data_IF_230726631502
#
_entry.id   IF_230726631502
#
_cell.length_a   1.000
_cell.length_b   1.000
_cell.length_c   1.000
_cell.angle_alpha   90.00
_cell.angle_beta   90.00
_cell.angle_gamma   90.00
#
_symmetry.space_group_name_H-M   'P 1'
#
loop_
_entity.id
_entity.type
_entity.pdbx_description
1 polymer ?
#
# COMPACT_ATOMS: atom_id res chain seq x y z
N UNK A 1 47.40 -16.58 -50.78
CA UNK A 1 47.05 -17.46 -51.97
C UNK A 1 46.55 -18.70 -51.00
N UNK A 2 44.99 -18.81 -51.67
CA UNK A 2 44.70 -19.60 -52.30
C UNK A 2 44.27 -20.93 -51.67
N UNK A 3 42.84 -21.28 -51.08
CA UNK A 3 41.61 -21.36 -51.24
C UNK A 3 41.44 -22.77 -51.87
N UNK A 4 40.05 -23.25 -51.95
CA UNK A 4 39.39 -24.99 -52.61
C UNK A 4 39.38 -26.16 -51.46
N UNK A 5 38.58 -26.95 -51.75
CA UNK A 5 36.90 -26.46 -51.69
C UNK A 5 36.28 -27.91 -51.02
N UNK A 6 35.11 -27.95 -50.81
CA UNK A 6 34.18 -28.93 -50.60
C UNK A 6 33.92 -30.08 -51.60
N UNK A 7 33.56 -31.14 -51.45
CA UNK A 7 31.83 -31.95 -51.40
C UNK A 7 31.90 -32.80 -50.37
N UNK A 8 30.40 -33.12 -50.39
CA UNK A 8 29.03 -33.08 -50.97
C UNK A 8 28.15 -34.40 -50.38
N UNK A 9 27.19 -34.30 -49.46
CA UNK A 9 26.12 -35.41 -49.36
C UNK A 9 25.77 -35.09 -48.05
N UNK A 10 23.88 -34.51 -48.61
CA UNK A 10 22.87 -34.62 -49.05
C UNK A 10 22.20 -36.13 -48.80
N UNK A 11 21.37 -35.70 -48.13
CA UNK A 11 19.75 -37.27 -47.97
C UNK A 11 18.58 -36.24 -46.94
N UNK A 12 18.22 -35.16 -46.93
CA UNK A 12 17.10 -35.33 -48.09
C UNK A 12 15.64 -36.16 -47.28
N UNK A 13 14.95 -35.78 -46.23
CA UNK A 13 13.92 -36.16 -46.01
C UNK A 13 12.98 -35.30 -45.88
N UNK A 14 11.81 -35.20 -46.39
CA UNK A 14 10.70 -34.47 -46.69
C UNK A 14 9.65 -35.21 -46.26
N UNK A 15 8.98 -34.67 -45.15
CA UNK A 15 6.73 -34.69 -44.98
C UNK A 15 6.94 -33.67 -44.13
N UNK A 16 5.62 -33.31 -44.22
CA UNK A 16 4.75 -32.66 -44.91
C UNK A 16 3.61 -31.53 -44.22
N UNK A 17 3.82 -30.42 -45.03
CA UNK A 17 2.75 -28.86 -44.72
C UNK A 17 1.52 -29.46 -44.78
N UNK A 18 0.67 -29.60 -43.62
CA UNK A 18 -0.69 -29.22 -43.78
C UNK A 18 -1.01 -28.04 -43.22
N UNK A 19 -1.27 -26.84 -43.84
CA UNK A 19 -1.86 -26.12 -43.07
C UNK A 19 -2.84 -26.03 -42.07
N UNK A 20 -3.52 -25.09 -41.43
CA UNK A 20 -4.74 -25.28 -41.14
C UNK A 20 -4.54 -23.46 -40.39
N UNK A 21 -5.01 -22.39 -41.36
CA UNK A 21 -5.43 -21.38 -40.87
C UNK A 21 -6.91 -21.34 -40.12
N UNK A 22 -6.56 -20.89 -38.93
CA UNK A 22 -7.86 -20.75 -37.92
C UNK A 22 -8.28 -19.56 -37.53
N UNK A 23 -8.89 -18.53 -38.63
CA UNK A 23 -9.20 -17.43 -37.77
C UNK A 23 -10.42 -17.54 -36.58
N UNK A 24 -9.81 -16.90 -35.39
CA UNK A 24 -10.83 -16.76 -33.94
C UNK A 24 -10.43 -15.47 -33.59
N UNK A 25 -10.95 -14.21 -33.50
CA UNK A 25 -12.39 -14.14 -33.76
C UNK A 25 -12.29 -13.50 -32.26
N UNK A 26 -12.29 -12.67 -31.56
CA UNK A 26 -12.37 -12.28 -30.61
C UNK A 26 -14.04 -12.81 -29.59
N UNK A 27 -13.68 -12.76 -28.11
CA UNK A 27 -15.00 -13.48 -27.82
C UNK A 27 -14.58 -12.76 -26.11
N UNK A 28 -15.40 -11.75 -26.28
CA UNK A 28 -16.41 -11.61 -24.34
C UNK A 28 -15.09 -11.88 -23.52
N UNK A 29 -14.58 -10.95 -22.34
CA UNK A 29 -14.76 -11.02 -21.10
C UNK A 29 -16.27 -12.15 -21.07
N UNK A 30 -15.98 -12.81 -19.69
CA UNK A 30 -16.58 -13.57 -19.30
C UNK A 30 -16.17 -13.23 -17.67
N UNK A 31 -16.47 -12.01 -16.86
CA UNK A 31 -16.72 -11.92 -15.63
C UNK A 31 -17.21 -13.14 -15.14
N UNK A 32 -16.35 -13.89 -14.26
CA UNK A 32 -16.63 -14.83 -12.95
C UNK A 32 -16.99 -14.20 -12.14
N UNK A 33 -18.12 -14.40 -11.15
CA UNK A 33 -18.61 -13.40 -10.76
C UNK A 33 -18.07 -13.22 -9.19
N UNK A 34 -18.79 -12.29 -8.09
CA UNK A 34 -18.06 -12.21 -6.75
C UNK A 34 -18.51 -13.27 -6.03
N UNK A 35 -16.73 -13.16 -5.16
CA UNK A 35 -16.76 -13.58 -4.06
C UNK A 35 -17.87 -13.35 -3.27
N UNK A 36 -18.78 -14.36 -2.40
CA UNK A 36 -19.79 -13.30 -1.61
C UNK A 36 -19.04 -13.62 -0.34
N UNK A 37 -19.22 -12.42 0.47
CA UNK A 37 -18.30 -12.57 1.83
C UNK A 37 -19.75 -12.36 2.55
N UNK A 38 -20.48 -13.00 2.75
CA UNK A 38 -21.77 -12.82 3.23
C UNK A 38 -21.93 -13.57 4.41
N UNK A 39 -22.18 -13.35 5.73
CA UNK A 39 -22.78 -13.47 6.69
C UNK A 39 -22.04 -15.13 7.44
N UNK A 40 -21.28 -14.42 8.02
CA UNK A 40 -21.53 -15.59 9.81
C UNK A 40 -21.80 -13.83 10.97
N UNK A 41 -23.30 -13.36 10.88
CA UNK A 41 -23.31 -12.42 11.90
C UNK A 41 -23.11 -13.56 13.66
N UNK A 42 -22.08 -12.49 14.36
CA UNK A 42 -21.87 -12.73 15.69
C UNK A 42 -22.92 -12.81 16.77
N UNK A 43 -23.31 -13.99 17.38
CA UNK A 43 -24.49 -13.88 18.18
C UNK A 43 -24.24 -12.77 18.66
N UNK A 44 -25.38 -12.09 19.15
CA UNK A 44 -25.09 -11.03 20.05
C UNK A 44 -25.09 -11.05 21.53
N UNK A 45 -23.54 -10.75 21.75
CA UNK A 45 -23.55 -10.46 23.14
C UNK A 45 -24.21 -10.24 24.39
N UNK A 46 -24.17 -10.98 25.34
CA UNK A 46 -25.29 -10.41 26.50
C UNK A 46 -24.81 -8.90 26.79
N UNK A 47 -25.61 -8.30 27.35
CA UNK A 47 -25.43 -6.61 27.94
C UNK A 47 -24.58 -6.31 29.38
N UNK A 48 -23.62 -5.94 29.13
CA UNK A 48 -22.80 -5.87 30.46
C UNK A 48 -23.59 -5.34 31.99
N UNK A 49 -22.60 -5.66 32.89
CA UNK A 49 -23.67 -5.23 34.41
C UNK A 49 -23.40 -4.00 34.64
N UNK A 50 -24.89 -3.22 35.20
CA UNK A 50 -24.90 -1.77 35.41
C UNK A 50 -23.62 -1.25 36.13
N UNK A 51 -23.28 -0.44 36.85
CA UNK A 51 -22.14 0.32 37.09
C UNK A 51 -22.36 0.32 38.06
N UNK A 52 -22.03 0.35 39.75
CA UNK A 52 -22.27 0.65 40.95
C UNK A 52 -21.88 1.92 40.94
N UNK A 53 -22.47 2.80 41.78
CA UNK A 53 -22.07 4.32 42.74
C UNK A 53 -20.95 4.15 43.47
N UNK A 54 -20.04 5.10 42.55
CA UNK A 54 -18.45 5.17 43.61
C UNK A 54 -19.16 6.25 44.67
N UNK A 55 -18.52 6.29 45.56
CA UNK A 55 -18.40 7.94 46.80
C UNK A 55 -18.06 8.72 46.60
N UNK A 56 -18.41 9.82 46.19
CA UNK A 56 -18.03 11.35 46.84
C UNK A 56 -16.58 11.50 47.96
N UNK A 57 -15.43 11.92 47.76
CA UNK A 57 -14.91 12.19 48.58
C UNK A 57 -14.48 13.88 48.03
N UNK A 58 -14.64 14.32 49.79
CA UNK A 58 -14.32 15.85 49.85
C UNK A 58 -12.92 16.02 49.39
N UNK A 59 -13.11 17.91 48.87
CA UNK A 59 -12.10 18.74 48.60
C UNK A 59 -11.25 18.97 49.86
N UNK A 60 -10.24 18.71 50.24
CA UNK A 60 -9.39 19.69 51.15
C UNK A 60 -7.95 20.52 50.55
N UNK A 61 -8.42 21.82 51.21
CA UNK A 61 -7.18 22.22 50.61
C UNK A 61 -6.01 22.24 51.18
N UNK A 62 -4.48 22.61 50.47
CA UNK A 62 -3.30 22.52 51.05
C UNK A 62 -2.26 23.38 50.38
N UNK A 63 -2.05 24.22 51.35
CA UNK A 63 -1.38 25.45 50.89
C UNK A 63 0.66 24.98 51.20
N UNK A 64 1.41 26.41 50.12
CA UNK A 64 2.35 26.56 50.65
C UNK A 64 3.62 25.64 50.18
N UNK A 65 4.59 26.21 49.52
CA UNK A 65 6.04 25.89 49.35
C UNK A 65 6.83 26.37 48.19
N UNK A 66 7.35 27.59 48.66
CA UNK A 66 8.62 28.43 48.12
C UNK A 66 9.50 27.97 48.32
N UNK A 67 10.44 27.40 47.28
CA UNK A 67 12.00 26.31 47.09
C UNK A 67 12.96 27.43 46.35
N UNK A 68 13.82 27.83 46.61
CA UNK A 68 14.91 28.57 46.06
C UNK A 68 16.22 27.84 46.04
N UNK A 69 16.43 27.75 45.08
CA UNK A 69 17.89 27.55 44.28
C UNK A 69 18.99 26.76 45.30
N UNK A 70 20.06 25.98 44.76
CA UNK A 70 20.97 26.95 43.91
C UNK A 70 22.19 25.49 42.57
N UNK A 71 22.70 26.79 41.97
CA UNK A 71 23.87 26.60 41.20
C UNK A 71 24.80 25.33 42.25
N UNK A 72 25.33 24.41 41.11
CA UNK A 72 26.57 24.30 40.84
C UNK A 72 27.33 23.96 39.95
N UNK A 73 28.23 24.86 39.88
CA UNK A 73 29.82 24.42 39.02
C UNK A 73 31.07 23.66 39.65
N UNK A 74 31.25 23.10 38.40
CA UNK A 74 32.76 22.04 38.67
C UNK A 74 32.40 20.73 38.15
N UNK A 75 33.39 19.86 36.98
CA UNK A 75 34.65 20.05 37.23
C UNK A 75 34.95 19.49 36.16
N UNK A 76 35.85 20.04 35.63
CA UNK A 76 36.66 19.59 34.41
C UNK A 76 37.77 18.40 34.66
N UNK A 77 37.12 17.11 34.28
CA UNK A 77 38.17 16.08 34.46
C UNK A 77 39.20 15.70 33.27
N UNK A 78 40.25 16.04 33.79
CA UNK A 78 41.54 15.49 32.61
C UNK A 78 41.38 14.18 32.08
N UNK A 79 40.87 13.41 31.31
CA UNK A 79 41.05 12.48 30.45
C UNK A 79 42.09 11.89 29.76
N UNK A 80 42.98 10.69 29.89
CA UNK A 80 44.27 10.23 29.52
C UNK A 80 44.00 9.98 28.34
N UNK A 81 45.12 9.91 27.61
CA UNK A 81 45.18 9.39 26.15
C UNK A 81 44.58 8.14 25.72
N UNK A 82 43.84 7.91 25.06
CA UNK A 82 43.89 6.45 24.30
C UNK A 82 44.54 6.38 23.16
N UNK A 83 45.13 4.89 23.09
CA UNK A 83 46.01 4.53 22.21
C UNK A 83 44.91 4.53 21.00
N UNK A 84 45.66 4.89 19.90
CA UNK A 84 45.08 4.99 18.31
C UNK A 84 45.35 3.29 18.27
N UNK A 85 44.12 2.83 17.61
CA UNK A 85 44.41 1.34 16.80
C UNK A 85 44.94 1.25 15.26
N UNK A 86 46.09 1.06 14.92
CA UNK A 86 46.57 0.90 13.97
C UNK A 86 45.30 0.85 12.97
N UNK A 87 45.82 1.28 11.57
CA UNK A 87 45.06 1.13 10.10
C UNK A 87 45.82 0.30 9.53
N UNK A 88 45.29 -1.07 9.45
CA UNK A 88 45.61 -2.01 8.98
C UNK A 88 44.30 -2.37 7.90
N UNK A 89 44.85 -1.19 6.79
CA UNK A 89 43.95 -1.29 5.54
C UNK A 89 44.26 -2.89 4.62
N UNK A 90 43.24 -3.26 4.94
CA UNK A 90 42.71 -4.44 4.20
C UNK A 90 41.89 -4.15 3.05
N UNK A 91 42.92 -4.11 1.83
CA UNK A 91 42.19 -4.23 0.28
C UNK A 91 41.86 -5.74 0.43
N UNK A 92 41.06 -6.06 0.58
CA UNK A 92 39.76 -7.45 0.24
C UNK A 92 38.70 -6.80 -0.33
N UNK A 93 38.82 -5.55 -1.39
CA UNK A 93 37.64 -5.36 -2.15
C UNK A 93 37.70 -6.45 -3.17
N UNK A 94 37.45 -7.64 -2.69
CA UNK A 94 37.36 -8.63 -3.88
C UNK A 94 35.39 -8.08 -4.46
N UNK A 95 35.58 -7.14 -5.36
CA UNK A 95 34.16 -7.00 -6.37
C UNK A 95 33.65 -8.30 -6.98
N UNK A 96 33.24 -8.85 -6.26
CA UNK A 96 32.32 -9.74 -7.24
C UNK A 96 31.75 -9.04 -8.22
N UNK A 97 31.83 -9.84 -9.51
CA UNK A 97 31.64 -9.41 -11.06
C UNK A 97 30.21 -9.56 -10.77
N UNK A 98 29.70 -7.95 -11.14
CA UNK A 98 27.89 -7.78 -11.34
C UNK A 98 28.08 -8.23 -12.37
N UNK A 99 27.73 -9.92 -12.39
CA UNK A 99 26.97 -10.09 -13.41
C UNK A 99 25.65 -9.70 -14.11
N UNK A 100 25.32 -8.92 -15.67
CA UNK A 100 25.16 -8.12 -16.31
C UNK A 100 23.73 -8.51 -16.93
N UNK A 101 23.12 -9.50 -16.88
CA UNK A 101 22.28 -10.16 -17.86
C UNK A 101 21.19 -10.57 -17.28
N UNK A 102 20.77 -10.56 -15.95
CA UNK A 102 19.04 -10.89 -16.20
C UNK A 102 17.93 -9.59 -15.19
N UNK A 103 18.77 -8.46 -15.61
CA UNK A 103 17.42 -7.41 -14.78
C UNK A 103 16.65 -7.29 -15.59
N UNK A 104 15.87 -8.17 -16.85
CA UNK A 104 14.85 -7.47 -17.71
C UNK A 104 13.40 -8.30 -17.49
N UNK A 105 13.02 -8.72 -16.02
CA UNK A 105 12.44 -9.43 -15.15
C UNK A 105 11.99 -9.20 -14.01
N UNK A 106 12.50 -7.72 -13.63
CA UNK A 106 12.17 -6.93 -12.55
C UNK A 106 11.25 -5.88 -12.23
N UNK A 107 10.46 -6.09 -11.59
CA UNK A 107 9.40 -5.00 -10.86
C UNK A 107 9.67 -3.88 -9.97
N UNK A 108 10.03 -2.53 -10.20
CA UNK A 108 9.60 -1.84 -8.65
C UNK A 108 8.55 -1.46 -8.34
N UNK A 109 8.27 -1.58 -7.44
CA UNK A 109 6.30 -1.26 -6.87
C UNK A 109 6.99 -0.17 -5.15
N UNK A 110 5.61 0.18 -5.70
CA UNK A 110 5.75 1.35 -4.27
C UNK A 110 4.51 1.16 -3.31
N UNK A 111 4.96 0.48 -2.08
CA UNK A 111 4.34 0.15 -1.53
C UNK A 111 3.95 1.24 -0.33
N UNK A 112 2.73 1.77 0.32
CA UNK A 112 1.92 2.97 0.88
C UNK A 112 1.12 2.73 1.91
N UNK A 113 0.59 1.36 1.76
CA UNK A 113 -0.63 0.63 2.35
C UNK A 113 0.01 -0.55 3.22
N UNK A 114 -1.20 -1.40 3.41
CA UNK A 114 -0.88 -2.58 4.38
C UNK A 114 0.31 -3.81 3.47
N UNK A 115 0.56 -3.33 2.27
CA UNK A 115 1.80 -4.13 1.49
C UNK A 115 3.11 -3.95 1.96
N UNK A 116 3.03 -2.80 2.42
CA UNK A 116 4.51 -1.85 3.52
C UNK A 116 4.90 -3.77 4.46
N UNK A 117 3.74 -4.15 5.19
CA UNK A 117 3.44 -5.44 6.04
C UNK A 117 4.67 -6.64 4.92
N UNK A 118 5.73 -6.70 5.61
CA UNK A 118 6.13 -8.28 4.48
C UNK A 118 5.12 -9.56 5.12
N UNK A 119 4.79 -9.72 6.29
CA UNK A 119 3.63 -11.26 6.25
C UNK A 119 2.52 -11.37 4.84
N UNK A 120 1.81 -9.49 4.90
CA UNK A 120 0.93 -9.66 4.11
C UNK A 120 1.60 -9.42 2.59
N UNK A 121 2.67 -9.67 1.96
CA UNK A 121 3.28 -9.98 0.97
C UNK A 121 3.24 -11.50 0.98
N UNK A 122 4.26 -12.13 1.70
CA UNK A 122 4.39 -13.71 2.00
C UNK A 122 2.63 -14.27 2.34
N UNK A 123 1.72 -13.94 2.77
CA UNK A 123 0.50 -14.47 2.68
C UNK A 123 -0.28 -14.20 1.27
N UNK A 124 0.55 -13.46 0.28
CA UNK A 124 0.08 -13.55 -1.49
C UNK A 124 1.15 -14.01 -1.96
N UNK A 125 2.01 -15.13 -1.66
CA UNK A 125 2.78 -15.81 -2.29
C UNK A 125 3.76 -14.70 -3.07
N UNK A 126 3.52 -13.77 -2.74
CA UNK A 126 4.95 -12.47 -3.74
C UNK A 126 6.32 -12.78 -2.66
N UNK A 127 7.25 -13.39 -3.46
CA UNK A 127 8.78 -12.92 -3.44
C UNK A 127 9.39 -11.97 -3.21
N UNK A 128 9.83 -11.34 -2.27
CA UNK A 128 10.42 -9.80 -2.42
C UNK A 128 11.70 -10.03 -3.22
N UNK A 129 12.75 -9.54 -3.73
CA UNK A 129 14.26 -9.47 -3.80
C UNK A 129 14.62 -8.37 -3.41
N UNK A 130 14.67 -7.50 -3.29
CA UNK A 130 15.05 -6.13 -2.34
C UNK A 130 13.95 -5.06 -1.68
N UNK A 131 14.32 -4.44 -0.32
CA UNK A 131 13.29 -2.97 -0.21
C UNK A 131 13.92 -2.17 0.42
N UNK A 132 13.42 -1.03 0.04
CA UNK A 132 14.15 0.01 0.30
C UNK A 132 12.84 1.33 0.73
N UNK A 133 13.38 1.85 2.09
CA UNK A 133 12.23 2.75 2.38
C UNK A 133 12.34 4.01 1.84
N UNK A 134 11.74 4.59 1.38
CA UNK A 134 11.14 6.10 0.28
C UNK A 134 9.98 6.90 0.28
N UNK A 135 10.10 8.43 0.01
CA UNK A 135 9.14 9.06 -0.20
C UNK A 135 8.67 8.99 -1.42
N UNK A 136 7.51 9.68 -1.83
CA UNK A 136 7.16 10.17 -3.00
C UNK A 136 7.56 11.46 -3.26
N UNK A 137 8.10 11.53 -4.39
CA UNK A 137 8.98 13.53 -4.78
C UNK A 137 7.34 13.74 -5.38
N UNK A 138 6.65 13.77 -5.02
CA UNK A 138 5.53 14.77 -5.68
C UNK A 138 5.19 15.28 -4.95
N UNK A 139 4.63 16.45 -4.31
CA UNK A 139 4.72 17.26 -3.11
C UNK A 139 2.88 17.00 -3.29
N UNK A 140 2.41 17.02 -4.52
CA UNK A 140 0.89 16.65 -4.89
C UNK A 140 -0.04 15.70 -4.25
N UNK A 141 1.00 14.77 -4.42
CA UNK A 141 0.44 13.46 -3.83
C UNK A 141 0.08 13.25 -2.36
N UNK A 142 -0.93 12.80 -1.79
CA UNK A 142 -1.49 13.02 -0.91
C UNK A 142 -1.62 11.56 -0.75
N UNK A 143 -1.38 10.94 0.95
CA UNK A 143 -1.71 9.74 1.32
C UNK A 143 -3.74 9.77 1.53
N UNK A 144 -4.28 8.85 1.68
CA UNK A 144 -5.97 9.19 2.14
C UNK A 144 -6.38 7.97 2.05
N UNK A 145 -7.38 7.80 2.93
CA UNK A 145 -8.09 6.99 3.34
C UNK A 145 -9.13 6.70 2.34
N UNK A 146 -9.31 6.48 1.09
CA UNK A 146 -10.90 6.71 0.26
C UNK A 146 -10.86 5.47 -0.15
N UNK A 147 -10.36 4.68 -0.40
CA UNK A 147 -10.66 3.27 -1.18
C UNK A 147 -11.48 2.41 -0.10
N UNK A 148 -12.49 1.94 -0.84
CA UNK A 148 -13.48 1.23 -0.49
C UNK A 148 -13.52 0.25 0.85
N UNK A 149 -13.83 -0.12 1.79
CA UNK A 149 -13.47 -0.34 3.19
C UNK A 149 -12.59 0.58 3.96
N UNK A 150 -12.73 1.76 4.06
CA UNK A 150 -11.34 2.32 4.04
C UNK A 150 -9.95 2.59 4.26
N UNK A 151 -9.23 1.54 2.96
CA UNK A 151 -8.40 1.77 2.58
C UNK A 151 -7.44 2.41 2.40
N UNK A 152 -6.07 2.49 2.44
CA UNK A 152 -5.16 3.84 1.97
C UNK A 152 -4.86 4.04 0.04
N UNK A 153 -5.29 5.54 -0.53
CA UNK A 153 -4.86 5.48 -1.69
C UNK A 153 -3.97 6.74 -1.75
N UNK A 154 -3.22 6.77 -2.55
CA UNK A 154 -2.99 8.23 -3.46
C UNK A 154 -3.82 8.94 -4.43
N UNK A 155 -3.84 10.27 -3.89
CA UNK A 155 -4.30 11.22 -4.68
C UNK A 155 -3.72 12.44 -4.64
N UNK A 156 -3.86 13.22 -6.26
CA UNK A 156 -3.05 13.98 -5.99
C UNK A 156 -4.05 15.62 -5.68
N UNK A 157 -3.32 16.93 -5.04
CA UNK A 157 -4.57 17.57 -3.89
C UNK A 157 -5.74 18.63 -4.91
N UNK A 158 -4.87 18.74 -6.05
CA UNK A 158 -5.87 19.24 -7.54
C UNK A 158 -7.03 18.77 -7.38
N UNK A 159 -6.90 16.94 -7.79
CA UNK A 159 -8.02 15.85 -7.95
C UNK A 159 -9.03 16.22 -7.00
N UNK A 160 -8.07 16.37 -5.62
CA UNK A 160 -8.98 16.03 -3.90
C UNK A 160 -9.93 17.23 -4.10
N UNK A 161 -9.54 18.81 -4.74
CA UNK A 161 -10.27 20.10 -5.06
C UNK A 161 -11.15 19.73 -5.79
N UNK A 162 -11.21 19.94 -7.27
CA UNK A 162 -12.45 19.76 -8.21
C UNK A 162 -13.29 18.48 -7.65
N UNK A 163 -13.17 17.56 -7.29
CA UNK A 163 -14.03 16.34 -6.54
C UNK A 163 -15.02 16.76 -5.54
N UNK A 164 -14.66 17.98 -4.78
CA UNK A 164 -15.31 18.66 -3.60
C UNK A 164 -16.12 19.84 -3.90
N UNK A 165 -16.30 20.33 -5.34
CA UNK A 165 -17.49 21.67 -5.76
C UNK A 165 -17.21 22.72 -4.70
N UNK A 166 -16.15 23.25 -4.21
CA UNK A 166 -16.09 24.49 -3.47
C UNK A 166 -16.85 25.01 -2.34
N UNK A 167 -15.39 25.29 -1.71
CA UNK A 167 -15.57 26.16 -0.54
C UNK A 167 -15.26 25.17 1.07
N UNK A 168 -13.81 24.98 1.16
CA UNK A 168 -13.73 24.92 2.72
C UNK A 168 -12.69 24.22 3.18
N UNK A 169 -12.46 23.21 2.86
CA UNK A 169 -11.38 22.24 3.29
C UNK A 169 -10.62 21.44 2.78
N UNK A 170 -9.48 22.09 1.78
CA UNK A 170 -8.57 21.73 0.67
C UNK A 170 -7.41 20.84 1.57
N UNK A 171 -7.66 20.71 3.11
CA UNK A 171 -6.52 19.81 3.33
C UNK A 171 -7.22 18.65 3.89
N UNK A 172 -5.84 17.49 3.56
CA UNK A 172 -6.50 15.77 3.81
C UNK A 172 -6.27 15.76 5.09
N UNK A 173 -7.66 14.98 5.55
CA UNK A 173 -7.99 14.64 6.94
C UNK A 173 -6.91 14.28 7.94
N UNK A 174 -6.47 13.63 7.42
CA UNK A 174 -4.35 12.91 7.85
C UNK A 174 -3.31 13.60 7.29
N UNK A 175 -2.63 14.49 7.54
CA UNK A 175 -1.56 14.41 6.83
C UNK A 175 -0.09 14.53 7.67
N UNK A 176 1.19 13.93 6.74
CA UNK A 176 2.15 13.64 7.45
C UNK A 176 2.74 14.63 7.85
N UNK A 177 3.48 14.85 9.10
CA UNK A 177 4.25 16.19 9.29
C UNK A 177 5.10 16.79 8.21
N UNK A 178 5.78 16.13 7.31
CA UNK A 178 6.70 16.88 6.72
C UNK A 178 6.12 16.75 5.17
N UNK A 179 4.48 16.69 4.97
CA UNK A 179 3.61 16.89 3.71
C UNK A 179 4.34 15.60 2.80
N UNK A 180 5.12 14.70 3.38
CA UNK A 180 5.35 13.86 1.78
C UNK A 180 5.18 12.34 2.25
N UNK A 181 4.70 11.05 1.51
CA UNK A 181 4.18 10.16 1.58
C UNK A 181 5.27 9.20 1.93
N UNK A 182 5.22 8.43 2.91
CA UNK A 182 6.38 7.33 2.88
C UNK A 182 5.90 6.01 2.49
N UNK A 183 6.93 5.15 2.33
CA UNK A 183 6.39 4.05 2.14
C UNK A 183 7.76 2.92 1.62
N UNK A 184 7.61 2.12 1.22
CA UNK A 184 8.81 1.04 0.82
C UNK A 184 8.68 0.80 -1.05
N UNK A 185 9.74 0.67 -1.40
CA UNK A 185 9.70 0.35 -2.88
C UNK A 185 10.36 -1.08 -2.53
N UNK A 186 9.65 -2.55 -3.35
CA UNK A 186 9.93 -3.42 -3.51
C UNK A 186 10.65 -3.52 -4.71
N UNK A 187 11.77 -4.44 -4.70
CA UNK A 187 11.85 -4.81 -6.08
C UNK A 187 11.46 -6.65 -6.24
N UNK A 188 10.67 -6.86 -6.84
CA UNK A 188 9.85 -8.29 -7.42
C UNK A 188 9.98 -8.39 -8.69
N UNK A 189 9.88 -10.21 -8.98
CA UNK A 189 9.83 -10.11 -9.83
C UNK A 189 8.35 -10.05 -11.12
N UNK A 190 8.32 -10.19 -12.60
CA UNK A 190 7.56 -9.92 -13.11
C UNK A 190 5.84 -10.57 -12.81
N UNK A 191 6.50 -12.25 -12.20
CA UNK A 191 5.40 -13.08 -12.14
C UNK A 191 4.96 -12.85 -10.57
N UNK A 192 5.76 -12.23 -9.85
CA UNK A 192 5.33 -11.87 -8.26
C UNK A 192 4.15 -10.73 -8.41
N UNK A 193 4.52 -9.71 -9.61
CA UNK A 193 3.71 -8.45 -9.40
C UNK A 193 2.60 -8.80 -9.76
N UNK A 194 2.68 -9.86 -11.13
CA UNK A 194 1.12 -9.57 -11.40
C UNK A 194 0.28 -10.50 -10.67
N UNK A 195 0.68 -11.38 -9.61
CA UNK A 195 -0.06 -12.23 -8.33
C UNK A 195 -0.47 -10.76 -7.34
N UNK A 196 0.14 -10.35 -6.93
CA UNK A 196 -0.09 -8.89 -6.91
C UNK A 196 -1.49 -7.86 -6.91
N UNK A 197 -1.52 -7.85 -8.38
CA UNK A 197 -2.47 -7.30 -9.26
C UNK A 197 -3.49 -7.79 -8.95
N UNK A 198 -3.39 -9.27 -9.70
CA UNK A 198 -4.55 -9.93 -8.99
C UNK A 198 -5.46 -9.80 -7.70
N UNK A 199 -4.61 -9.41 -6.40
CA UNK A 199 -5.25 -9.65 -5.13
C UNK A 199 -5.19 -8.19 -4.92
N UNK A 200 -5.11 -7.52 -5.83
CA UNK A 200 -5.66 -5.64 -5.77
C UNK A 200 -6.71 -5.18 -6.16
N UNK A 201 -8.08 -6.09 -6.59
CA UNK A 201 -9.22 -5.80 -6.60
C UNK A 201 -9.68 -4.28 -6.11
N UNK A 202 -9.72 -3.49 -7.29
CA UNK A 202 -10.58 -2.25 -7.04
C UNK A 202 -9.50 -1.07 -7.04
N UNK A 203 -8.21 -1.45 -7.55
CA UNK A 203 -6.78 -0.47 -7.77
C UNK A 203 -6.62 -0.53 -9.15
N UNK A 204 -6.00 0.21 -9.54
CA UNK A 204 -5.14 0.24 -11.26
C UNK A 204 -3.63 0.45 -10.66
N UNK A 205 -2.89 0.46 -11.66
CA UNK A 205 -1.38 0.54 -11.19
C UNK A 205 -0.97 1.91 -12.07
N UNK A 206 -0.64 2.50 -11.09
CA UNK A 206 0.10 4.18 -11.51
C UNK A 206 1.63 4.33 -11.25
N UNK A 207 2.30 4.79 -12.21
CA UNK A 207 3.79 4.77 -12.24
C UNK A 207 3.88 6.21 -11.08
N UNK A 208 4.96 5.73 -10.47
CA UNK A 208 5.14 7.26 -8.92
C UNK A 208 6.91 7.24 -9.37
N UNK A 209 6.88 8.86 -8.83
CA UNK A 209 8.49 8.89 -9.12
C UNK A 209 8.64 9.08 -7.25
N UNK A 210 9.50 8.33 -7.10
CA UNK A 210 9.92 8.00 -5.51
C UNK A 210 11.80 7.83 -5.45
N UNK A 211 12.14 8.76 -4.46
CA UNK A 211 13.19 8.92 -3.76
C UNK A 211 13.08 7.65 -2.43
N UNK A 212 14.36 6.69 -2.54
CA UNK A 212 14.90 6.01 -1.05
C UNK A 212 15.08 7.20 0.01
N UNK A 213 15.79 6.75 1.04
CA UNK A 213 16.21 6.92 1.81
C UNK A 213 17.58 7.84 1.30
N UNK A 214 18.55 6.66 0.92
CA UNK A 214 19.55 6.67 0.46
C UNK A 214 19.94 7.57 -0.82
N UNK A 215 18.88 8.50 -1.09
CA UNK A 215 18.62 9.67 -1.81
C UNK A 215 18.68 9.31 -3.44
N UNK A 216 18.79 8.44 -3.79
CA UNK A 216 18.33 7.66 -5.08
C UNK A 216 16.36 7.80 -5.52
N UNK A 217 16.68 8.39 -6.83
CA UNK A 217 15.21 8.46 -7.35
C UNK A 217 15.03 7.70 -8.21
N UNK A 218 13.90 7.38 -8.38
CA UNK A 218 13.25 5.93 -9.07
C UNK A 218 11.96 5.74 -9.85
N UNK A 219 11.38 5.58 -10.78
CA UNK A 219 9.70 5.43 -11.15
C UNK A 219 9.31 3.83 -10.73
N UNK A 220 8.75 3.66 -9.68
CA UNK A 220 7.98 2.95 -9.26
C UNK A 220 6.67 2.41 -9.40
N UNK A 221 5.91 1.33 -9.73
CA UNK A 221 4.39 1.18 -9.67
C UNK A 221 3.51 1.03 -8.39
N UNK A 222 2.93 2.34 -8.45
CA UNK A 222 2.12 2.05 -7.00
C UNK A 222 0.03 1.77 -7.50
N UNK A 223 -0.29 1.24 -6.23
CA UNK A 223 -1.83 0.89 -6.46
C UNK A 223 -2.42 2.37 -6.51
N UNK A 224 -3.33 2.68 -7.34
CA UNK A 224 -4.24 3.96 -6.70
C UNK A 224 -5.53 3.56 -6.93
N UNK A 225 -6.78 3.70 -6.32
CA UNK A 225 -8.39 3.48 -6.42
C UNK A 225 -8.34 3.86 -7.63
N UNK A 226 -9.27 2.68 -8.32
CA UNK A 226 -9.79 3.37 -9.41
C UNK A 226 -11.25 3.66 -8.96
N UNK A 227 -11.61 4.68 -9.54
CA UNK A 227 -12.67 6.03 -9.30
C UNK A 227 -13.62 5.13 -8.78
N UNK A 228 -13.99 4.47 -9.66
CA UNK A 228 -15.27 3.23 -9.37
C UNK A 228 -15.41 2.66 -7.98
N UNK A 229 -14.04 2.50 -7.94
CA UNK A 229 -14.34 1.66 -6.43
C UNK A 229 -13.65 2.64 -5.00
N UNK A 230 -13.67 4.46 -5.26
CA UNK A 230 -13.10 5.41 -4.46
C UNK A 230 -14.63 5.88 -3.49
N UNK A 231 -14.12 6.20 -2.52
CA UNK A 231 -15.11 6.35 -1.41
C UNK A 231 -15.28 8.23 -1.70
N UNK A 232 -16.27 9.01 -1.97
CA UNK A 232 -16.55 10.63 -2.05
C UNK A 232 -16.33 11.09 -0.79
N UNK A 233 -15.72 10.92 0.18
CA UNK A 233 -15.41 11.04 1.39
C UNK A 233 -14.36 9.93 2.36
N UNK A 234 -13.46 11.07 2.55
CA UNK A 234 -11.98 10.59 3.54
C UNK A 234 -12.77 9.98 5.02
N UNK A 235 -12.52 8.48 5.23
CA UNK A 235 -12.89 7.70 6.69
C UNK A 235 -11.87 7.30 7.21
N UNK A 236 -11.99 6.86 8.37
CA UNK A 236 -11.03 6.16 9.22
C UNK A 236 -10.82 5.04 8.97
N UNK A 237 -9.06 4.58 9.03
CA UNK A 237 -9.14 3.29 8.51
C UNK A 237 -9.49 2.57 9.96
N UNK A 238 -10.17 1.04 9.37
CA UNK A 238 -9.87 0.37 10.66
C UNK A 238 -8.74 0.07 11.35
N UNK A 239 -9.07 -0.45 12.84
CA UNK A 239 -7.74 -1.06 13.20
C UNK A 239 -6.94 -1.88 12.93
N UNK A 240 -7.77 -2.90 12.16
CA UNK A 240 -6.53 -4.12 12.12
C UNK A 240 -6.11 -3.55 10.95
N UNK A 241 -6.20 -3.01 9.65
CA UNK A 241 -5.85 -2.32 8.66
C UNK A 241 -4.73 -1.39 9.45
N UNK A 242 -4.93 -0.65 9.92
CA UNK A 242 -3.60 0.31 10.14
C UNK A 242 -2.71 -0.30 11.31
N UNK A 243 -2.73 -0.91 11.86
CA UNK A 243 -2.05 -2.14 12.46
C UNK A 243 -1.11 -2.65 11.42
N UNK A 244 -1.31 -3.06 10.46
CA UNK A 244 -0.59 -3.69 9.65
C UNK A 244 0.45 -2.64 9.39
N UNK A 245 -0.45 -1.61 8.57
CA UNK A 245 0.07 -0.20 7.77
C UNK A 245 1.72 -0.05 8.78
N UNK A 246 1.14 0.31 10.31
CA UNK A 246 2.03 0.46 11.02
C UNK A 246 3.52 -0.49 11.73
N UNK A 247 3.10 -1.74 11.52
CA UNK A 247 3.58 -2.83 11.71
C UNK A 247 5.16 -3.20 10.41
N UNK A 248 4.36 -2.88 9.26
CA UNK A 248 5.23 -2.41 8.20
C UNK A 248 5.86 -1.26 8.29
N UNK A 249 5.53 -0.03 8.63
CA UNK A 249 5.94 1.06 8.70
C UNK A 249 7.67 1.06 9.08
N UNK A 250 7.23 0.01 10.78
CA UNK A 250 7.99 -0.11 11.36
C UNK A 250 9.47 -1.07 10.86
N UNK A 251 8.82 -2.61 10.88
CA UNK A 251 9.35 -3.79 9.89
C UNK A 251 10.72 -2.98 8.70
N UNK A 252 10.38 -1.87 7.95
CA UNK A 252 11.12 -1.19 7.08
C UNK A 252 11.83 0.14 7.49
N UNK A 253 11.89 0.61 8.66
CA UNK A 253 12.78 1.44 9.48
C UNK A 253 12.34 2.54 9.03
N UNK A 254 10.98 2.92 8.44
CA UNK A 254 10.50 4.01 8.20
C UNK A 254 10.87 5.64 8.99
N UNK A 255 10.74 6.66 8.69
CA UNK A 255 11.18 7.91 9.15
C UNK A 255 10.65 7.65 10.58
N UNK A 256 11.33 8.18 12.06
CA UNK A 256 10.32 8.34 13.40
C UNK A 256 8.86 9.10 13.46
N UNK A 257 8.61 10.35 12.78
CA UNK A 257 7.98 11.36 12.79
C UNK A 257 6.83 10.83 11.42
N UNK A 258 7.36 9.93 10.30
CA UNK A 258 6.05 9.59 9.91
C UNK A 258 5.60 8.41 10.73
N UNK A 259 6.42 7.29 11.57
CA UNK A 259 5.91 6.39 12.20
C UNK A 259 4.69 7.13 13.51
N UNK A 260 5.36 8.02 14.19
CA UNK A 260 4.57 8.70 14.93
C UNK A 260 3.42 9.47 14.51
N UNK A 261 3.30 9.76 13.31
CA UNK A 261 2.36 10.31 12.52
C UNK A 261 0.91 9.39 12.01
N UNK A 262 1.57 8.17 11.56
CA UNK A 262 0.48 7.00 11.38
C UNK A 262 -0.12 6.40 12.89
N UNK A 263 0.71 6.38 13.62
CA UNK A 263 0.52 6.32 15.31
C UNK A 263 -0.99 7.35 15.25
N UNK A 264 -0.50 8.79 15.25
CA UNK A 264 -1.89 9.88 15.47
C UNK A 264 -2.94 9.20 14.79
N UNK A 265 -3.25 8.68 13.77
CA UNK A 265 -4.55 8.07 12.78
C UNK A 265 -5.77 7.97 13.86
N UNK A 266 -6.49 8.43 13.93
CA UNK A 266 -7.81 7.73 14.52
C UNK A 266 -8.54 6.34 13.80
N UNK A 267 -8.65 5.61 14.51
CA UNK A 267 -9.54 4.14 14.11
C UNK A 267 -10.96 4.06 14.30
N UNK A 268 -11.32 3.28 13.83
CA UNK A 268 -12.79 2.70 13.81
C UNK A 268 -12.52 0.85 14.31
N UNK A 269 -13.76 0.30 15.08
CA UNK A 269 -13.36 -1.32 15.13
C UNK A 269 -14.22 -1.73 13.42
N UNK A 270 -13.87 -2.82 13.30
CA UNK A 270 -13.95 -3.34 11.97
C UNK A 270 -15.60 -4.36 12.03
N UNK A 271 -16.15 -4.18 13.45
CA UNK A 271 -17.37 -4.82 13.43
C UNK A 271 -18.20 -3.90 12.90
N UNK A 272 -19.45 -3.81 12.33
CA UNK A 272 -20.29 -3.23 11.97
C UNK A 272 -19.49 -1.86 10.81
N UNK A 273 -19.04 -1.56 9.75
CA UNK A 273 -18.25 -0.32 9.35
C UNK A 273 -20.14 -0.16 8.75
N UNK A 274 -20.27 1.35 8.87
CA UNK A 274 -21.20 2.15 8.20
C UNK A 274 -21.17 2.06 7.20
N UNK A 275 -22.38 2.55 5.93
CA UNK A 275 -22.80 2.20 4.20
C UNK A 275 -21.71 3.62 4.07
N UNK A 276 -21.24 4.46 4.78
CA UNK A 276 -19.78 5.13 4.27
C UNK A 276 -18.63 4.89 4.06
N UNK A 277 -18.44 3.30 4.43
CA UNK A 277 -17.06 2.35 3.75
C UNK A 277 -17.74 1.65 2.94
N UNK A 278 -18.47 1.51 2.03
CA UNK A 278 -19.01 1.15 0.89
C UNK A 278 -20.13 1.67 -0.26
N UNK A 279 -20.27 3.13 -0.13
CA UNK A 279 -20.49 3.93 -0.67
C UNK A 279 -19.67 4.25 -2.19
N UNK A 280 -19.68 3.44 -2.80
CA UNK A 280 -18.51 3.70 -4.20
C UNK A 280 -19.94 3.50 -5.29
N UNK A 281 -19.35 4.57 -6.29
CA UNK A 281 -20.14 4.32 -7.54
C UNK A 281 -20.11 2.94 -8.17
N UNK A 282 -19.67 1.83 -8.02
CA UNK A 282 -19.29 0.63 -8.77
C UNK A 282 -21.14 -0.42 -7.67
N UNK A 283 -21.17 0.36 -6.45
CA UNK A 283 -22.12 -0.47 -5.53
C UNK A 283 -23.82 0.06 -6.29
N UNK A 284 -23.83 1.62 -6.95
CA UNK A 284 -25.07 2.02 -7.29
C UNK A 284 -25.47 1.56 -8.98
N UNK A 285 -23.86 1.54 -9.79
CA UNK A 285 -24.09 0.88 -11.18
C UNK A 285 -24.59 -0.36 -10.77
N UNK A 286 -24.25 -1.40 -9.61
CA UNK A 286 -24.95 -2.79 -9.62
C UNK A 286 -26.36 -2.72 -9.31
N UNK A 287 -26.81 -1.85 -8.25
CA UNK A 287 -28.30 -1.65 -8.04
C UNK A 287 -28.87 -1.02 -9.20
N UNK A 288 -28.59 -0.35 -10.07
CA UNK A 288 -29.10 0.18 -11.58
C UNK A 288 -29.29 -1.19 -12.46
N UNK A 289 -28.47 -1.93 -11.88
CA UNK A 289 -28.47 -3.09 -13.61
C UNK A 289 -29.04 -3.94 -13.15
N UNK A 290 -29.35 -4.51 -11.41
CA UNK A 290 -30.59 -5.07 -10.94
C UNK A 290 -31.78 -4.43 -11.40
N UNK A 291 -31.84 -3.45 -10.91
CA UNK A 291 -33.75 -2.42 -11.26
C UNK A 291 -33.83 -3.28 -12.54
N UNK A 292 -32.71 -2.59 -13.26
CA UNK A 292 -33.36 -2.31 -15.00
C UNK A 292 -33.70 -4.54 -15.02
N UNK A 293 -33.12 -5.23 -14.58
CA UNK A 293 -32.95 -6.59 -14.70
C UNK A 293 -34.86 -6.81 -14.28
N UNK A 294 -34.62 -6.78 -12.83
CA UNK A 294 -36.36 -6.34 -12.72
C UNK A 294 -37.32 -6.05 -13.07
N UNK A 295 -36.91 -4.85 -13.89
CA UNK A 295 -38.37 -4.00 -14.57
C UNK A 295 -38.43 -5.14 -15.91
N UNK A 296 -37.39 -5.84 -16.68
CA UNK A 296 -37.24 -5.91 -17.76
C UNK A 296 -38.24 -7.64 -17.19
N UNK A 297 -37.79 -8.21 -16.84
CA UNK A 297 -38.36 -9.57 -15.65
C UNK A 297 -40.22 -9.54 -15.79
N UNK A 298 -40.05 -8.04 -14.59
CA UNK A 298 -42.09 -7.81 -14.97
C UNK A 298 -42.41 -7.25 -15.82
N UNK A 299 -42.27 -6.57 -16.93
CA UNK A 299 -42.69 -6.32 -18.36
C UNK A 299 -42.38 -7.23 -19.12
N UNK A 300 -41.77 -9.06 -19.16
CA UNK A 300 -42.04 -9.81 -19.88
C UNK A 300 -43.39 -10.52 -18.92
N UNK A 301 -43.29 -10.39 -17.37
CA UNK A 301 -44.46 -11.19 -17.09
C UNK A 301 -45.82 -10.74 -17.44
N UNK A 302 -45.79 -9.08 -17.82
CA UNK A 302 -47.09 -8.58 -17.46
C UNK A 302 -47.68 -8.77 -18.92
N UNK A 303 -47.22 -9.05 -20.22
CA UNK A 303 -47.50 -9.07 -21.34
C UNK A 303 -47.84 -10.72 -21.96
N UNK A 304 -48.05 -11.53 -21.01
CA UNK A 304 -47.95 -13.02 -21.39
C UNK A 304 -49.74 -13.44 -20.26
#
# INVERSE_FOLDING_TARGET
AAAQTRPCCRTQAQRGQHGRVSSRAASALAWSGPLSWRDQAPEAAPPPPSPSPSPTRELADGTNGSGSRPSSNGTATKQPPVPQPTQQRGEFAARLPASPETSADTVLTFAYGANMNFLTLVRREVRVLSRDPATVVDPELRLVFKHQGGYATLERADAAAAAQGGSGQDEPRFRPYDGLVHGVVYRLTRADFDKLVKKEGGYVVQPVQVQTYDGHVCTALAFVSNPLFKLPQEVSPTEQYLAKVREGAADNYLDPNYQAFLSGISTVTGAGLGAQYYNTPSKYMGYSFLLLVGLITVAFFAQH
#
